data_IF_859950872910
#
_entry.id   IF_859950872910
#
_cell.length_a   1.000
_cell.length_b   1.000
_cell.length_c   1.000
_cell.angle_alpha   90.00
_cell.angle_beta   90.00
_cell.angle_gamma   90.00
#
_symmetry.space_group_name_H-M   'P 1'
#
loop_
_entity.id
_entity.type
_entity.pdbx_description
1 polymer ?
#
# COMPACT_ATOMS: atom_id res chain seq x y z
N UNK A 1 -20.39 -8.58 -2.94
CA UNK A 1 -20.10 -8.44 -4.35
C UNK A 1 -19.05 -7.37 -4.37
N UNK A 2 -17.85 -7.72 -4.01
CA UNK A 2 -16.65 -6.57 -4.12
C UNK A 2 -16.42 -5.63 -5.55
N UNK A 3 -17.10 -4.42 -5.77
CA UNK A 3 -16.69 -3.46 -6.70
C UNK A 3 -15.36 -3.38 -7.22
N UNK A 4 -15.38 -3.94 -8.90
CA UNK A 4 -14.07 -3.65 -9.24
C UNK A 4 -13.53 -2.18 -9.46
N UNK A 5 -12.58 -1.74 -8.92
CA UNK A 5 -11.91 -0.29 -9.22
C UNK A 5 -11.16 -0.88 -10.21
N UNK A 6 -10.58 0.68 -11.20
CA UNK A 6 -10.21 0.94 -11.96
C UNK A 6 -9.03 2.03 -11.29
N UNK A 7 -7.68 2.11 -11.59
CA UNK A 7 -6.91 3.31 -11.33
C UNK A 7 -5.99 4.01 -12.60
N UNK A 8 -6.70 4.93 -13.13
CA UNK A 8 -7.44 6.04 -14.24
C UNK A 8 -6.47 6.92 -14.17
N UNK A 9 -5.60 7.87 -15.52
CA UNK A 9 -5.00 8.76 -15.48
C UNK A 9 -6.57 9.68 -15.48
N UNK A 10 -6.16 11.04 -14.84
CA UNK A 10 -7.18 12.19 -14.62
C UNK A 10 -7.96 12.40 -16.18
N UNK A 11 -6.72 12.46 -17.25
CA UNK A 11 -7.77 12.84 -18.91
C UNK A 11 -8.68 11.47 -19.09
N UNK A 12 -8.48 10.58 -18.55
CA UNK A 12 -9.64 9.22 -19.11
C UNK A 12 -11.17 9.38 -18.26
N UNK A 13 -11.19 10.49 -17.39
CA UNK A 13 -12.15 10.20 -16.25
C UNK A 13 -13.45 10.62 -16.71
N UNK A 14 -13.28 11.60 -17.87
CA UNK A 14 -14.59 12.20 -18.67
C UNK A 14 -14.97 10.96 -19.81
N UNK A 15 -13.96 10.28 -20.50
CA UNK A 15 -14.20 9.57 -21.54
C UNK A 15 -14.72 8.30 -21.32
N UNK A 16 -14.08 8.13 -19.50
CA UNK A 16 -14.19 6.34 -19.48
C UNK A 16 -15.45 6.35 -18.65
N UNK A 17 -16.14 5.59 -18.20
CA UNK A 17 -17.31 4.77 -17.50
C UNK A 17 -17.67 4.55 -16.49
N UNK A 18 -16.59 3.64 -16.15
CA UNK A 18 -15.90 2.63 -14.88
C UNK A 18 -17.02 3.84 -13.66
N UNK A 19 -18.01 2.79 -13.05
CA UNK A 19 -18.42 3.25 -11.74
C UNK A 19 -17.86 3.75 -10.46
N UNK A 20 -16.18 3.05 -10.24
CA UNK A 20 -15.70 3.27 -9.58
C UNK A 20 -14.47 2.97 -9.55
N UNK A 21 -13.33 4.47 -9.08
CA UNK A 21 -12.11 4.96 -9.70
C UNK A 21 -11.51 5.28 -8.81
N UNK A 22 -10.15 4.95 -8.77
CA UNK A 22 -8.78 5.82 -8.15
C UNK A 22 -8.31 6.73 -9.34
N UNK A 23 -8.30 8.35 -9.03
CA UNK A 23 -7.97 9.11 -10.24
C UNK A 23 -6.56 9.06 -9.90
N UNK A 24 -5.14 9.20 -10.49
CA UNK A 24 -3.97 9.51 -11.09
C UNK A 24 -3.97 10.91 -11.45
N UNK A 25 -3.07 11.88 -10.72
CA UNK A 25 -3.36 13.30 -11.05
C UNK A 25 -1.72 13.57 -10.81
N UNK A 26 -0.80 14.05 -11.64
CA UNK A 26 -0.51 15.51 -10.75
C UNK A 26 -0.32 17.00 -11.29
N UNK A 27 -1.60 17.33 -11.69
CA UNK A 27 -2.30 18.38 -11.70
C UNK A 27 -3.70 18.66 -10.74
N UNK A 28 -3.38 18.83 -9.50
CA UNK A 28 -4.32 18.58 -8.67
C UNK A 28 -5.71 19.60 -8.73
N UNK A 29 -5.70 20.90 -9.37
CA UNK A 29 -6.08 21.73 -9.66
C UNK A 29 -7.08 21.60 -10.95
N UNK A 30 -6.58 20.55 -11.87
CA UNK A 30 -7.07 20.42 -12.78
C UNK A 30 -8.38 19.38 -12.91
N UNK A 31 -7.95 18.44 -11.79
CA UNK A 31 -9.14 17.71 -11.32
C UNK A 31 -10.26 18.33 -10.81
N UNK A 32 -9.87 18.81 -9.67
CA UNK A 32 -10.80 20.14 -9.07
C UNK A 32 -12.27 20.97 -10.36
N UNK A 33 -11.79 20.88 -11.12
CA UNK A 33 -12.25 21.40 -12.70
C UNK A 33 -13.27 20.32 -13.00
N UNK A 34 -12.92 19.33 -13.09
CA UNK A 34 -13.60 18.19 -13.86
C UNK A 34 -14.65 18.09 -13.13
N UNK A 35 -15.63 18.31 -13.93
CA UNK A 35 -17.13 17.95 -13.60
C UNK A 35 -17.87 16.90 -12.73
N UNK A 36 -17.38 15.64 -13.20
CA UNK A 36 -17.23 14.12 -13.30
C UNK A 36 -16.57 13.35 -11.69
N UNK A 37 -15.46 14.67 -11.35
CA UNK A 37 -14.37 14.34 -10.60
C UNK A 37 -15.15 14.42 -8.93
N UNK A 38 -16.50 15.35 -9.10
CA UNK A 38 -17.52 15.89 -8.20
C UNK A 38 -18.77 14.43 -7.51
N UNK A 39 -18.47 13.65 -8.62
CA UNK A 39 -19.67 12.74 -8.35
C UNK A 39 -19.04 11.83 -7.05
N UNK A 40 -19.73 12.38 -6.07
CA UNK A 40 -19.45 11.97 -4.40
C UNK A 40 -19.04 10.33 -4.62
N UNK A 41 -19.92 9.32 -5.39
CA UNK A 41 -20.21 7.67 -5.45
C UNK A 41 -18.95 7.42 -5.85
N UNK A 42 -18.10 8.11 -7.02
CA UNK A 42 -17.43 7.41 -8.50
C UNK A 42 -15.91 7.61 -8.10
N UNK A 43 -15.76 8.63 -7.03
CA UNK A 43 -14.44 8.90 -7.37
C UNK A 43 -13.79 8.09 -5.79
N UNK A 44 -13.38 7.12 -5.67
CA UNK A 44 -13.19 6.25 -4.36
C UNK A 44 -11.70 6.62 -3.92
N UNK A 45 -10.71 7.25 -5.03
CA UNK A 45 -9.63 8.06 -4.40
C UNK A 45 -8.98 9.00 -5.29
N UNK A 46 -8.03 9.74 -5.10
CA UNK A 46 -7.15 10.67 -5.56
C UNK A 46 -5.74 10.02 -5.09
N UNK A 47 -4.74 9.81 -6.18
CA UNK A 47 -3.18 9.28 -6.07
C UNK A 47 -2.53 10.73 -7.00
N UNK A 48 -1.90 11.42 -5.81
CA UNK A 48 -1.01 12.67 -6.57
C UNK A 48 0.14 12.29 -6.82
N UNK A 49 0.64 11.84 -7.85
CA UNK A 49 1.74 11.27 -8.20
C UNK A 49 3.17 11.86 -8.24
N UNK A 50 2.97 13.56 -8.33
CA UNK A 50 4.45 14.00 -7.45
C UNK A 50 4.07 14.99 -6.03
N UNK A 51 5.21 15.10 -4.92
CA UNK A 51 4.90 15.90 -4.18
C UNK A 51 5.53 16.96 -3.96
N UNK A 52 5.49 17.31 -5.19
CA UNK A 52 6.07 19.00 -5.31
C UNK A 52 4.72 19.60 -5.69
N UNK A 53 3.87 18.90 -6.64
CA UNK A 53 2.26 19.12 -7.50
C UNK A 53 1.84 20.18 -5.69
N UNK A 54 1.02 21.46 -6.41
CA UNK A 54 -0.14 21.98 -5.56
C UNK A 54 -1.06 21.62 -5.47
N UNK A 55 -1.39 20.61 -4.27
CA UNK A 55 -2.54 20.21 -3.57
C UNK A 55 -3.47 20.78 -3.12
N UNK A 56 -3.44 22.56 -3.00
CA UNK A 56 -3.87 23.23 -2.65
C UNK A 56 -5.94 23.20 -3.24
N UNK A 57 -5.97 23.09 -4.13
CA UNK A 57 -6.93 22.59 -4.50
C UNK A 57 -8.31 21.75 -3.99
N UNK A 58 -7.51 20.60 -3.81
CA UNK A 58 -7.49 19.49 -3.16
C UNK A 58 -8.32 20.11 -1.89
N UNK A 59 -7.89 20.52 -0.67
CA UNK A 59 -8.44 21.10 0.71
C UNK A 59 -9.41 20.55 0.71
N UNK A 60 -10.55 21.52 0.33
CA UNK A 60 -11.76 21.66 0.43
C UNK A 60 -12.56 20.86 -0.97
N UNK A 61 -12.01 20.21 -1.36
CA UNK A 61 -12.89 19.99 -2.77
C UNK A 61 -13.01 18.21 -2.24
N UNK A 62 -14.44 17.54 -2.69
CA UNK A 62 -15.23 16.54 -2.16
C UNK A 62 -15.08 16.18 -0.65
N UNK A 63 -14.62 16.50 0.11
CA UNK A 63 -14.51 16.01 1.60
C UNK A 63 -14.50 14.84 1.98
N UNK A 64 -13.75 13.65 2.53
CA UNK A 64 -13.49 12.76 2.95
C UNK A 64 -13.10 11.91 2.20
N UNK A 65 -12.95 12.12 0.93
CA UNK A 65 -12.26 11.38 -0.49
C UNK A 65 -11.03 11.24 0.05
N UNK A 66 -10.48 9.83 0.06
CA UNK A 66 -9.20 9.21 0.54
C UNK A 66 -8.05 10.01 -0.45
N UNK A 67 -6.92 10.88 -0.29
CA UNK A 67 -6.03 11.37 -0.61
C UNK A 67 -4.61 10.40 -0.51
N UNK A 68 -4.24 9.75 -1.49
CA UNK A 68 -2.92 8.74 -1.67
C UNK A 68 -1.61 9.74 -2.42
N UNK A 69 -0.40 10.40 -0.90
CA UNK A 69 0.10 10.87 -1.93
C UNK A 69 1.96 9.81 -2.02
N UNK A 70 1.99 9.65 -3.39
CA UNK A 70 2.84 8.98 -4.30
C UNK A 70 4.44 9.68 -3.87
N UNK A 71 5.73 8.95 -3.29
CA UNK A 71 7.18 9.26 -3.42
C UNK A 71 7.63 8.35 -3.92
N UNK A 72 8.62 8.95 -4.71
CA UNK A 72 9.49 8.11 -5.49
C UNK A 72 10.86 7.77 -4.84
N UNK A 73 11.48 9.51 -4.11
CA UNK A 73 12.69 9.10 -3.52
C UNK A 73 12.46 9.39 -2.38
N UNK A 74 12.36 8.38 -1.43
CA UNK A 74 12.30 8.79 0.49
C UNK A 74 13.45 9.99 0.54
N UNK A 75 14.60 9.31 0.19
CA UNK A 75 16.23 10.10 0.62
C UNK A 75 15.96 11.71 0.72
N UNK A 76 15.71 12.23 -0.57
CA UNK A 76 15.18 13.42 -0.76
C UNK A 76 13.59 14.35 -0.62
N UNK A 77 12.65 13.21 -0.97
CA UNK A 77 11.26 14.16 -0.85
C UNK A 77 10.72 13.93 0.25
N UNK A 78 11.08 13.22 1.40
CA UNK A 78 10.30 13.49 2.43
C UNK A 78 10.15 15.02 2.99
N UNK A 79 10.91 15.65 3.02
CA UNK A 79 10.57 17.18 3.34
C UNK A 79 9.54 17.95 2.87
N UNK A 80 8.98 17.12 1.74
CA UNK A 80 7.75 17.64 0.64
C UNK A 80 6.48 17.32 1.50
N UNK A 81 6.48 16.36 2.17
CA UNK A 81 5.42 16.22 2.65
C UNK A 81 4.60 17.38 4.09
N UNK A 82 5.39 18.17 4.25
CA UNK A 82 4.89 18.85 5.06
C UNK A 82 3.89 20.06 4.08
N UNK A 83 4.33 20.18 2.75
CA UNK A 83 3.30 20.98 2.04
C UNK A 83 1.57 20.08 1.98
N UNK A 84 1.44 19.29 2.51
CA UNK A 84 0.91 18.92 2.16
C UNK A 84 -0.26 18.29 3.23
N UNK A 85 0.38 19.01 4.28
CA UNK A 85 -0.60 18.80 5.89
C UNK A 85 -2.17 19.08 5.83
N UNK A 86 -2.32 20.58 5.11
CA UNK A 86 -3.62 20.96 4.91
C UNK A 86 -4.60 19.89 4.69
N UNK A 87 -4.28 19.10 4.06
CA UNK A 87 -5.19 17.74 3.45
C UNK A 87 -5.84 17.11 4.73
N UNK A 88 -5.72 17.29 5.64
CA UNK A 88 -5.59 16.16 6.91
C UNK A 88 -6.83 17.12 7.07
N UNK A 89 -6.83 18.07 7.15
CA UNK A 89 -8.41 18.78 7.71
C UNK A 89 -9.59 18.40 7.20
N UNK A 90 -10.01 17.82 6.11
CA UNK A 90 -10.98 17.33 5.00
C UNK A 90 -10.79 15.94 4.67
N UNK A 91 -9.58 15.35 4.79
CA UNK A 91 -9.54 13.90 3.88
C UNK A 91 -8.29 13.29 4.89
N UNK A 92 -8.98 11.67 4.71
CA UNK A 92 -7.90 10.77 5.08
C UNK A 92 -6.57 10.65 4.11
N UNK A 93 -5.94 11.15 4.57
CA UNK A 93 -4.46 11.01 3.83
C UNK A 93 -3.33 9.81 3.98
N UNK A 94 -3.09 9.39 3.10
CA UNK A 94 -2.18 8.55 3.39
C UNK A 94 -0.61 8.66 2.27
N UNK A 95 0.23 8.36 2.50
CA UNK A 95 1.64 8.61 1.62
C UNK A 95 2.31 6.80 1.65
N UNK A 96 2.40 6.54 0.22
CA UNK A 96 2.63 5.29 -0.30
C UNK A 96 4.60 5.85 -0.92
N UNK A 97 5.07 4.89 0.11
CA UNK A 97 6.55 5.06 0.31
C UNK A 97 7.27 3.68 0.04
N UNK A 98 7.95 3.89 -0.69
CA UNK A 98 8.96 2.31 -1.71
C UNK A 98 10.19 1.97 -0.24
N UNK A 99 9.94 1.18 -0.37
CA UNK A 99 11.01 0.73 0.60
C UNK A 99 12.33 0.93 -0.15
N UNK A 100 13.08 1.51 0.39
CA UNK A 100 14.42 2.44 -0.69
C UNK A 100 15.09 2.92 0.69
N UNK A 101 16.55 2.86 0.48
CA UNK A 101 17.75 3.56 0.93
C UNK A 101 16.96 4.94 2.08
N UNK A 102 16.87 5.06 2.96
CA UNK A 102 16.47 6.28 3.97
C UNK A 102 14.89 6.43 3.67
N UNK A 103 14.31 5.09 3.45
CA UNK A 103 12.74 5.22 3.84
C UNK A 103 12.32 5.80 5.11
N UNK A 104 12.96 5.19 5.87
CA UNK A 104 12.64 5.06 7.67
C UNK A 104 13.02 6.58 8.06
N UNK A 105 13.39 7.77 7.20
CA UNK A 105 13.23 8.84 7.91
C UNK A 105 11.75 9.36 7.46
N UNK A 106 11.37 9.17 6.18
CA UNK A 106 9.99 9.49 5.02
C UNK A 106 8.80 9.09 6.49
N UNK A 107 9.08 7.27 6.42
CA UNK A 107 7.81 6.92 6.99
C UNK A 107 8.29 7.85 8.49
N UNK A 108 9.20 8.28 9.55
CA UNK A 108 9.04 8.77 10.84
C UNK A 108 8.20 10.10 10.61
N UNK A 109 9.37 10.62 9.67
CA UNK A 109 8.25 12.41 8.86
C UNK A 109 6.57 12.35 8.99
N UNK A 110 6.36 11.21 8.17
CA UNK A 110 4.91 10.86 7.85
C UNK A 110 4.03 10.79 9.19
N UNK A 111 4.70 10.13 9.68
CA UNK A 111 3.90 9.76 10.75
C UNK A 111 4.02 11.03 11.98
N UNK A 112 4.80 11.77 12.15
CA UNK A 112 4.75 12.84 13.02
C UNK A 112 3.82 14.44 12.25
N UNK A 113 3.70 13.69 10.84
CA UNK A 113 2.70 14.88 10.46
C UNK A 113 1.31 14.60 10.48
N UNK A 114 0.49 12.83 11.12
CA UNK A 114 -0.12 12.43 11.37
C UNK A 114 -0.97 12.05 9.97
N UNK A 115 -0.09 11.67 9.04
CA UNK A 115 -0.11 10.99 7.38
C UNK A 115 0.23 9.42 7.67
N UNK A 116 -1.12 8.43 7.18
CA UNK A 116 -0.81 7.37 7.37
C UNK A 116 0.42 6.69 6.43
N UNK A 117 0.78 5.17 6.55
CA UNK A 117 2.16 5.20 5.63
C UNK A 117 1.73 3.56 5.06
N UNK A 118 1.65 3.34 3.30
CA UNK A 118 1.70 2.47 3.07
C UNK A 118 2.63 2.18 2.17
N UNK A 119 3.78 0.82 3.07
CA UNK A 119 5.15 0.37 2.31
C UNK A 119 5.02 -0.39 1.31
N UNK A 120 5.48 0.32 0.31
CA UNK A 120 5.60 -0.89 -1.27
C UNK A 120 7.28 -1.67 -1.25
N UNK A 121 6.94 -2.84 -0.30
CA UNK A 121 8.02 -3.17 0.46
C UNK A 121 9.19 -4.17 -0.58
N UNK A 122 8.60 -4.76 -1.76
CA UNK A 122 9.40 -4.96 -2.65
C UNK A 122 9.77 -6.11 -2.67
N UNK A 123 11.43 -6.62 -2.87
CA UNK A 123 12.25 -7.74 -2.36
C UNK A 123 13.36 -6.94 -1.72
N UNK A 124 13.22 -7.08 -0.14
CA UNK A 124 14.75 -5.69 0.08
C UNK A 124 15.39 -6.83 0.17
N UNK A 125 16.67 -5.77 0.18
CA UNK A 125 18.32 -6.25 0.62
C UNK A 125 18.49 -6.30 2.26
N UNK A 126 19.65 -7.02 2.58
CA UNK A 126 19.72 -6.96 3.81
C UNK A 126 20.01 -5.99 4.44
N UNK A 127 20.40 -4.81 3.87
CA UNK A 127 20.51 -3.41 4.25
C UNK A 127 19.34 -2.61 4.64
N UNK A 128 18.03 -2.48 3.16
CA UNK A 128 16.76 -2.50 3.91
C UNK A 128 15.88 -3.18 4.66
N UNK A 129 15.98 -4.75 5.00
CA UNK A 129 15.53 -5.01 6.21
C UNK A 129 15.82 -5.09 7.54
N UNK A 130 17.24 -4.40 7.56
CA UNK A 130 17.96 -3.93 8.54
C UNK A 130 17.39 -2.27 8.99
N UNK A 131 17.17 -1.29 8.02
CA UNK A 131 15.92 -0.24 8.38
C UNK A 131 14.57 -0.47 7.95
N UNK A 132 13.96 -1.67 7.85
CA UNK A 132 12.49 -1.81 8.02
C UNK A 132 12.38 -2.58 9.56
N UNK A 133 13.55 -3.20 10.09
CA UNK A 133 13.72 -3.84 11.37
C UNK A 133 13.40 -2.57 11.99
N UNK A 134 14.23 -1.24 12.16
CA UNK A 134 14.37 -0.15 13.01
C UNK A 134 12.64 0.32 12.86
N UNK A 135 12.25 0.29 11.55
CA UNK A 135 11.14 0.93 11.79
C UNK A 135 9.96 0.50 12.30
N UNK A 136 10.07 -0.84 11.93
CA UNK A 136 8.99 -2.08 13.25
C UNK A 136 9.37 -1.76 14.59
N UNK A 137 10.23 -1.32 14.98
CA UNK A 137 10.72 -1.18 16.42
C UNK A 137 10.13 -0.09 16.84
N UNK A 138 10.61 1.31 15.86
CA UNK A 138 9.98 2.60 16.23
C UNK A 138 7.99 2.29 16.33
N UNK A 139 7.95 1.75 15.47
CA UNK A 139 5.89 1.37 15.38
C UNK A 139 5.87 0.96 16.11
N UNK A 140 6.41 -0.30 17.06
CA UNK A 140 6.04 -1.19 18.20
C UNK A 140 6.32 -0.25 19.17
N UNK A 141 7.04 -0.09 19.37
CA UNK A 141 7.60 1.12 20.89
C UNK A 141 7.72 2.38 21.19
N UNK A 142 7.78 3.11 20.26
CA UNK A 142 7.83 4.78 20.14
C UNK A 142 6.14 4.79 20.69
N UNK A 143 5.87 5.90 21.92
CA UNK A 143 4.36 5.88 22.58
C UNK A 143 4.00 6.81 21.70
N UNK A 144 4.73 8.00 20.57
CA UNK A 144 4.27 9.14 20.31
C UNK A 144 3.09 8.77 18.60
N UNK A 145 3.32 7.51 17.91
CA UNK A 145 3.12 6.75 16.57
C UNK A 145 1.79 6.32 17.29
N UNK A 146 0.77 7.19 16.39
CA UNK A 146 -0.42 6.83 16.40
C UNK A 146 -1.24 6.18 14.98
N UNK A 147 -0.49 7.32 14.09
CA UNK A 147 -0.64 6.53 12.66
C UNK A 147 -0.19 5.21 12.26
N UNK A 148 -1.13 4.64 11.17
CA UNK A 148 -0.51 2.81 10.71
C UNK A 148 0.26 2.69 9.80
N UNK A 149 0.95 2.58 9.94
CA UNK A 149 2.02 2.07 8.65
C UNK A 149 1.59 0.92 8.33
N UNK A 150 0.72 0.62 7.63
CA UNK A 150 -0.24 -1.02 6.58
C UNK A 150 0.28 -1.56 7.10
N UNK A 151 1.36 -2.23 6.02
CA UNK A 151 2.38 -3.33 6.18
C UNK A 151 2.24 -3.68 7.52
N UNK A 152 2.65 -3.01 8.90
CA UNK A 152 3.11 -3.52 9.89
C UNK A 152 1.83 -3.27 10.72
N UNK A 153 1.18 -2.69 10.87
CA UNK A 153 -0.20 -2.53 11.52
C UNK A 153 -1.40 -3.66 11.14
N UNK A 154 -1.34 -3.99 9.91
CA UNK A 154 -2.29 -5.02 9.35
C UNK A 154 -2.18 -6.42 9.63
N UNK A 155 -0.30 -6.52 9.31
CA UNK A 155 0.36 -7.78 9.88
C UNK A 155 -0.20 -8.29 11.49
N UNK A 156 -0.22 -7.08 12.23
CA UNK A 156 -0.20 -7.69 13.91
C UNK A 156 -1.43 -7.85 14.00
N UNK A 157 -2.39 -6.91 13.06
CA UNK A 157 -3.84 -7.21 13.54
C UNK A 157 -4.15 -9.02 13.24
N UNK A 158 -3.80 -9.50 12.09
CA UNK A 158 -4.15 -10.63 11.57
C UNK A 158 -3.41 -11.42 12.51
N UNK A 159 -2.27 -11.42 12.86
CA UNK A 159 -1.49 -12.09 14.02
C UNK A 159 -2.87 -12.16 15.35
N UNK A 160 -2.45 -10.82 15.57
CA UNK A 160 -3.86 -10.48 16.91
C UNK A 160 -5.15 -11.07 17.07
N UNK A 161 -6.39 -11.26 15.85
CA UNK A 161 -6.54 -12.12 15.74
C UNK A 161 -6.94 -13.19 15.24
N UNK A 162 -5.80 -14.22 14.96
CA UNK A 162 -5.81 -15.60 14.66
C UNK A 162 -6.18 -15.48 13.12
N UNK A 163 -5.99 -14.52 12.24
CA UNK A 163 -6.59 -14.33 11.16
C UNK A 163 -5.92 -13.80 9.86
N UNK A 164 -4.83 -14.35 10.01
CA UNK A 164 -3.77 -13.71 8.72
C UNK A 164 -4.37 -13.87 7.70
N UNK A 165 -4.52 -12.15 6.63
CA UNK A 165 -4.63 -12.21 5.52
C UNK A 165 -3.14 -11.61 5.11
N UNK A 166 -3.09 -12.76 3.15
CA UNK A 166 -1.60 -12.07 2.65
C UNK A 166 -1.90 -10.96 2.35
N UNK A 167 -0.35 -10.39 1.82
CA UNK A 167 0.07 -8.95 2.06
C UNK A 167 -0.70 -8.56 0.11
N UNK A 168 -1.03 -9.33 -0.12
CA UNK A 168 -1.66 -9.16 -1.62
C UNK A 168 -2.79 -8.32 -1.65
N UNK A 169 -3.88 -8.50 -0.55
CA UNK A 169 -5.08 -7.97 0.55
C UNK A 169 -4.83 -6.92 0.84
N UNK A 170 -3.69 -6.86 1.94
CA UNK A 170 -4.02 -5.39 2.76
C UNK A 170 -2.38 -4.39 2.10
N UNK A 171 -2.16 -4.81 1.14
CA UNK A 171 -1.31 -3.49 0.57
C UNK A 171 -2.21 -3.36 -0.75
N UNK A 172 -3.23 -3.64 -1.04
CA UNK A 172 -4.04 -3.00 -2.07
C UNK A 172 -3.35 -3.23 -3.77
N UNK A 173 -3.12 -4.88 -3.33
CA UNK A 173 -2.75 -5.70 -5.15
C UNK A 173 -3.17 -6.95 -5.29
N UNK A 174 -4.27 -7.13 -4.96
CA UNK A 174 -5.02 -7.87 -5.05
C UNK A 174 -5.85 -7.70 -6.31
N UNK A 175 -5.36 -8.70 -7.26
CA UNK A 175 -5.57 -8.61 -8.74
C UNK A 175 -7.31 -9.05 -8.94
N UNK A 176 -7.79 -9.06 -8.16
CA UNK A 176 -9.66 -9.24 -8.39
C UNK A 176 -10.34 -7.94 -8.15
N UNK A 177 -9.64 -7.06 -7.57
CA UNK A 177 -10.32 -5.97 -6.61
C UNK A 177 -10.07 -4.62 -7.72
N UNK A 178 -8.80 -4.62 -8.04
CA UNK A 178 -7.78 -3.24 -8.55
C UNK A 178 -7.12 -3.20 -9.92
N UNK A 179 -7.60 -2.61 -10.80
CA UNK A 179 -7.06 -2.44 -12.16
C UNK A 179 -6.18 -1.09 -12.27
N UNK A 180 -5.35 -1.25 -13.26
CA UNK A 180 -4.40 -0.49 -13.89
C UNK A 180 -4.56 0.26 -15.01
N UNK A 181 -5.26 1.48 -15.79
CA UNK A 181 -5.98 1.80 -16.50
C UNK A 181 -4.45 2.39 -17.39
N UNK A 182 -4.01 2.07 -18.56
CA UNK A 182 -2.73 3.14 -19.08
C UNK A 182 -3.05 4.32 -19.92
N UNK A 183 -2.21 5.08 -20.23
CA UNK A 183 -2.48 6.49 -20.56
C UNK A 183 -3.05 6.23 -21.74
N UNK A 184 -3.48 4.96 -22.54
CA UNK A 184 -3.82 4.66 -23.71
C UNK A 184 -4.93 4.00 -23.28
N UNK A 185 -5.93 3.93 -22.63
CA UNK A 185 -7.15 3.60 -21.66
C UNK A 185 -6.89 1.75 -21.75
N UNK A 186 -5.47 0.92 -21.83
CA UNK A 186 -5.90 -0.32 -21.41
C UNK A 186 -5.63 -0.45 -20.41
N UNK A 187 -6.44 -1.70 -19.53
CA UNK A 187 -6.63 -1.57 -18.09
C UNK A 187 -5.61 -3.04 -18.26
N UNK A 188 -4.88 -3.06 -17.36
CA UNK A 188 -3.58 -3.92 -16.53
C UNK A 188 -3.94 -4.32 -15.43
N UNK A 189 -2.72 -5.19 -14.67
CA UNK A 189 -3.26 -5.19 -13.38
C UNK A 189 -2.14 -4.25 -12.48
N UNK A 190 -2.22 -4.01 -10.94
CA UNK A 190 -2.18 -3.37 -10.53
C UNK A 190 -1.09 -3.51 -9.23
N UNK A 191 0.11 -2.42 -9.68
CA UNK A 191 1.26 -2.73 -8.36
C UNK A 191 1.92 -3.39 -9.14
N UNK A 192 2.59 -4.29 -7.98
CA UNK A 192 4.21 -5.07 -8.68
C UNK A 192 3.65 -6.37 -9.85
N UNK A 193 2.16 -6.01 -9.80
CA UNK A 193 1.58 -6.80 -10.93
C UNK A 193 1.53 -6.29 -12.52
N UNK A 194 1.66 -5.03 -12.27
CA UNK A 194 1.51 -4.00 -13.55
C UNK A 194 2.71 -4.00 -14.26
N UNK A 195 3.59 -4.72 -14.43
CA UNK A 195 5.01 -5.06 -15.17
C UNK A 195 4.61 -5.97 -16.41
N UNK A 196 5.57 -5.38 -17.28
CA UNK A 196 5.34 -6.65 -18.90
C UNK A 196 6.73 -7.41 -18.66
N UNK A 197 6.23 -8.45 -18.11
CA UNK A 197 7.49 -9.27 -17.78
C UNK A 197 6.97 -10.52 -18.77
N UNK A 198 7.45 -11.96 -19.47
CA UNK A 198 6.70 -12.79 -20.04
C UNK A 198 5.86 -13.44 -18.47
N UNK A 199 5.97 -13.52 -17.64
CA UNK A 199 5.58 -13.97 -16.16
C UNK A 199 4.40 -13.70 -16.08
N UNK A 200 4.07 -11.95 -16.16
CA UNK A 200 2.90 -11.54 -16.33
C UNK A 200 1.99 -11.31 -17.70
N UNK A 201 2.97 -11.54 -18.48
CA UNK A 201 1.74 -11.53 -19.91
C UNK A 201 1.08 -13.05 -20.73
N UNK A 202 1.38 -13.70 -19.79
CA UNK A 202 0.90 -15.48 -20.16
C UNK A 202 -0.04 -15.42 -19.01
N UNK A 203 -0.99 -14.59 -18.14
CA UNK A 203 -1.79 -14.72 -17.37
C UNK A 203 -3.32 -14.02 -17.64
N UNK A 204 -4.13 -14.49 -17.80
CA UNK A 204 -5.46 -13.92 -17.92
C UNK A 204 -5.39 -12.61 -16.52
N UNK A 205 -6.03 -11.27 -17.34
CA UNK A 205 -6.36 -10.15 -16.17
C UNK A 205 -7.42 -10.82 -15.53
N UNK A 206 -8.45 -11.54 -15.41
CA UNK A 206 -9.67 -12.20 -14.67
C UNK A 206 -9.42 -13.44 -13.78
N UNK A 207 -8.02 -13.50 -13.56
CA UNK A 207 -7.93 -14.91 -12.76
C UNK A 207 -7.28 -14.23 -11.41
N UNK A 208 -7.87 -14.87 -10.28
CA UNK A 208 -8.25 -15.13 -9.23
C UNK A 208 -6.92 -15.05 -8.04
N UNK A 209 -6.59 -14.54 -7.03
CA UNK A 209 -4.98 -14.39 -6.27
C UNK A 209 -4.73 -15.39 -5.57
N UNK A 210 -5.57 -16.42 -5.63
CA UNK A 210 -4.91 -17.86 -5.55
C UNK A 210 -4.58 -18.32 -6.77
N UNK A 211 -4.69 -18.47 -7.78
CA UNK A 211 -4.01 -18.68 -8.97
C UNK A 211 -2.40 -17.78 -9.08
N UNK A 212 -2.45 -16.52 -8.40
CA UNK A 212 -1.43 -15.88 -8.56
C UNK A 212 -0.77 -16.22 -7.40
N UNK A 213 -1.09 -16.76 -6.11
CA UNK A 213 -0.10 -17.13 -5.02
C UNK A 213 0.52 -18.40 -5.86
N UNK A 214 -0.21 -19.46 -6.03
CA UNK A 214 -0.13 -21.10 -7.02
C UNK A 214 1.32 -20.31 -7.70
N UNK A 215 1.06 -19.51 -8.56
CA UNK A 215 2.05 -19.13 -9.64
C UNK A 215 3.43 -18.97 -9.08
N UNK A 216 3.43 -17.80 -8.13
CA UNK A 216 4.60 -17.23 -7.52
C UNK A 216 4.98 -18.02 -6.52
N UNK A 217 4.23 -18.87 -5.87
CA UNK A 217 4.98 -20.55 -5.41
C UNK A 217 5.71 -21.57 -6.56
N UNK A 218 5.05 -21.50 -7.32
CA UNK A 218 5.33 -22.94 -8.17
C UNK A 218 6.90 -23.21 -8.28
N UNK A 219 7.58 -22.53 -7.83
CA UNK A 219 9.43 -22.93 -7.84
C UNK A 219 9.95 -22.79 -6.28
N UNK A 220 8.94 -22.44 -5.44
CA UNK A 220 9.50 -21.92 -3.96
C UNK A 220 8.37 -23.03 -3.21
N UNK A 221 9.21 -24.15 -2.91
CA UNK A 221 8.74 -25.63 -1.90
C UNK A 221 8.61 -24.98 -0.62
N UNK A 222 9.85 -24.15 0.03
CA UNK A 222 10.21 -24.01 1.02
C UNK A 222 8.76 -22.94 1.78
N UNK A 223 7.94 -22.51 0.89
CA UNK A 223 6.76 -21.67 0.99
C UNK A 223 5.77 -22.53 1.34
N UNK A 224 5.41 -23.99 0.84
CA UNK A 224 4.61 -24.78 1.23
C UNK A 224 4.24 -24.88 2.59
N UNK A 225 5.30 -25.26 3.00
CA UNK A 225 5.32 -25.18 4.70
C UNK A 225 6.25 -24.41 5.54
N UNK A 226 6.10 -23.02 4.74
CA UNK A 226 6.07 -21.73 5.49
C UNK A 226 4.81 -21.65 6.76
N UNK A 227 5.64 -20.85 7.84
CA UNK A 227 3.93 -20.59 8.84
C UNK A 227 4.06 -19.62 8.44
N UNK A 228 4.26 -18.79 8.10
CA UNK A 228 3.81 -17.14 7.87
C UNK A 228 2.84 -17.17 6.25
N UNK A 229 2.32 -18.41 5.76
CA UNK A 229 2.29 -18.38 4.02
C UNK A 229 0.63 -17.77 4.08
N UNK A 230 0.01 -18.23 5.30
CA UNK A 230 -1.18 -17.12 4.84
C UNK A 230 -0.96 -15.40 5.13
N UNK A 231 -0.41 -15.20 5.88
CA UNK A 231 0.11 -13.91 5.85
C UNK A 231 0.80 -13.15 4.96
N UNK A 232 1.45 -13.98 4.36
CA UNK A 232 2.99 -13.44 2.78
C UNK A 232 1.67 -13.85 2.09
N UNK A 233 1.06 -14.88 1.47
CA UNK A 233 0.80 -15.57 0.06
C UNK A 233 1.90 -15.50 -1.09
N UNK A 234 3.37 -15.71 -0.43
CA UNK A 234 4.04 -15.99 -1.41
C UNK A 234 4.52 -14.29 -1.93
N UNK A 235 4.45 -13.02 -1.36
CA UNK A 235 4.49 -11.75 -1.72
C UNK A 235 5.88 -11.39 -2.27
N UNK A 236 6.71 -11.77 -1.43
CA UNK A 236 7.97 -11.42 -1.38
C UNK A 236 8.76 -12.74 -2.44
N UNK A 237 8.54 -13.07 -3.07
CA UNK A 237 8.74 -14.56 -4.19
C UNK A 237 8.46 -13.68 -5.24
N UNK A 238 7.61 -12.78 -5.22
CA UNK A 238 7.52 -12.22 -6.44
C UNK A 238 8.15 -10.88 -6.85
N UNK A 239 9.06 -10.54 -7.90
CA UNK A 239 8.92 -11.35 -9.22
C UNK A 239 10.20 -11.92 -9.17
N UNK A 240 11.25 -12.00 -8.45
CA UNK A 240 12.28 -13.31 -8.54
C UNK A 240 11.92 -14.46 -7.18
N UNK A 241 11.84 -15.11 -7.49
CA UNK A 241 11.21 -16.36 -7.05
C UNK A 241 12.32 -17.26 -6.48
N UNK A 242 13.71 -16.84 -6.39
CA UNK A 242 14.70 -17.08 -5.53
C UNK A 242 15.30 -16.47 -4.65
N UNK A 243 13.79 -14.88 -3.86
CA UNK A 243 14.73 -14.40 -2.91
C UNK A 243 14.60 -14.83 -1.69
N UNK A 244 15.49 -14.75 -0.91
CA UNK A 244 15.81 -15.22 0.51
C UNK A 244 14.80 -14.42 1.32
N UNK A 245 14.32 -15.06 1.90
CA UNK A 245 13.08 -14.79 2.53
C UNK A 245 13.72 -14.51 4.58
N UNK A 246 15.00 -14.75 4.31
CA UNK A 246 15.00 -14.67 5.94
C UNK A 246 14.80 -13.44 7.07
N UNK A 247 15.38 -12.45 6.28
CA UNK A 247 14.92 -11.45 6.84
C UNK A 247 13.38 -10.81 7.13
N UNK A 248 12.81 -11.47 5.84
CA UNK A 248 11.47 -10.85 6.26
C UNK A 248 11.09 -11.67 7.16
N UNK A 249 10.96 -12.96 7.08
CA UNK A 249 10.66 -13.80 8.18
C UNK A 249 10.95 -13.34 9.47
N UNK A 250 11.96 -12.92 10.51
CA UNK A 250 12.10 -12.09 11.62
C UNK A 250 11.38 -10.86 11.90
N UNK A 251 10.97 -10.56 10.60
CA UNK A 251 10.02 -9.09 10.85
C UNK A 251 8.84 -9.82 11.37
N UNK A 252 8.38 -10.78 10.58
CA UNK A 252 6.90 -11.16 11.29
C UNK A 252 6.91 -12.22 12.20
N UNK A 253 7.93 -12.82 12.76
CA UNK A 253 7.96 -13.37 14.06
C UNK A 253 8.28 -12.17 15.31
N UNK A 254 8.76 -11.59 15.07
CA UNK A 254 8.58 -9.95 15.70
C UNK A 254 7.51 -9.33 16.02
N UNK A 255 6.51 -9.80 15.17
CA UNK A 255 5.71 -8.88 14.97
C UNK A 255 4.09 -9.69 15.65
N UNK A 256 4.68 -11.32 14.87
CA UNK A 256 3.68 -12.57 15.97
C UNK A 256 3.70 -12.24 17.73
N UNK A 257 5.08 -12.11 17.87
CA UNK A 257 5.37 -11.70 19.07
C UNK A 257 4.72 -10.96 20.07
N UNK A 258 4.54 -9.94 19.34
CA UNK A 258 3.78 -8.55 19.75
C UNK A 258 2.37 -8.26 19.81
N UNK A 259 2.02 -9.67 18.76
CA UNK A 259 0.59 -9.66 18.80
C UNK A 259 0.32 -10.34 20.13
N UNK A 260 1.11 -11.64 20.59
CA UNK A 260 0.93 -12.22 21.67
C UNK A 260 0.95 -11.53 23.03
N UNK A 261 2.04 -10.69 22.84
CA UNK A 261 2.19 -10.02 23.99
C UNK A 261 0.83 -9.37 24.71
N UNK A 262 0.43 -7.92 23.28
CA UNK A 262 -0.67 -7.19 23.65
C UNK A 262 -2.25 -8.38 23.70
N UNK A 263 -2.20 -9.31 23.30
CA UNK A 263 -3.24 -10.35 23.94
C UNK A 263 -2.90 -10.62 25.30
N UNK A 264 -2.24 -11.24 25.71
CA UNK A 264 -2.14 -11.45 26.92
C UNK A 264 -2.22 -9.86 27.59
N UNK A 265 -1.65 -8.76 27.73
CA UNK A 265 -1.48 -7.83 28.38
C UNK A 265 -3.52 -7.13 28.43
N UNK A 266 -3.98 -7.39 27.36
CA UNK A 266 -5.88 -7.06 27.22
C UNK A 266 -6.52 -8.07 27.98
N UNK A 267 -6.22 -9.19 27.67
CA UNK A 267 -6.78 -10.20 28.68
C UNK A 267 -6.52 -10.08 30.25
N UNK A 268 -5.10 -9.28 30.63
CA UNK A 268 -5.33 -9.24 31.81
C UNK A 268 -5.81 -7.64 32.68
N UNK A 269 -6.08 -6.68 31.43
CA UNK A 269 -7.28 -5.56 31.75
C UNK A 269 -8.03 -5.57 32.42
N UNK A 270 -8.19 -4.92 33.56
CA UNK A 270 -9.75 -4.99 34.29
C UNK A 270 -10.60 -4.27 33.38
N UNK A 271 -11.51 -4.89 33.54
CA UNK A 271 -13.20 -4.40 32.45
C UNK A 271 -13.66 -2.67 33.11
#
# INVERSE_FOLDING_TARGET
MSELIHNIPMHLLSTCRWERVIVRTDQPAALVAEPLAADAGRVAAVQVLALDSDTEALNAWAPGVPIELIMVDPASEFPLLYRHTNLLDNHPVRVVIPVRPGFGRAVKAAVSLDVSVRLEAGQPDPALIEELAAVLAFYLRQPTVAQPIEFFHSTLLGFYHDEPLPLWVMLDEDPEYLRHVGGDGVATLYGRLAGSGDQVAAMALDAGLDVWIERALATAEECRTCEFLGSCGGYFKWPRRDYQCVGVKQLFEQLRAAALELRRDLAKAPA
#
